data_IF_783467284201
#
_entry.id   IF_783467284201
#
_cell.length_a   1.000
_cell.length_b   1.000
_cell.length_c   1.000
_cell.angle_alpha   90.00
_cell.angle_beta   90.00
_cell.angle_gamma   90.00
#
_symmetry.space_group_name_H-M   'P 1'
#
loop_
_entity.id
_entity.type
_entity.pdbx_description
1 polymer ?
#
# COMPACT_ATOMS: atom_id res chain seq x y z
N UNK A 1 -12.58 -4.80 -0.73
CA UNK A 1 -10.83 -3.67 -0.67
C UNK A 1 -10.41 -2.77 -0.74
N UNK A 2 -11.45 -1.71 -1.97
CA UNK A 2 -11.15 -0.08 -2.13
C UNK A 2 -11.99 0.82 -0.82
N UNK A 3 -12.43 0.43 -0.24
CA UNK A 3 -13.41 1.02 1.08
C UNK A 3 -12.38 1.25 1.93
N UNK A 4 -11.80 -0.18 2.23
CA UNK A 4 -10.46 -0.01 3.42
C UNK A 4 -9.16 0.87 3.07
N UNK A 5 -8.92 0.75 1.75
CA UNK A 5 -8.02 1.44 1.17
C UNK A 5 -8.16 3.06 1.61
N UNK A 6 -9.62 3.47 1.39
CA UNK A 6 -10.13 4.90 1.19
C UNK A 6 -9.74 5.09 2.63
N UNK A 7 -10.52 4.42 4.08
CA UNK A 7 -10.28 4.87 5.07
C UNK A 7 -9.11 4.10 5.67
N UNK A 8 -8.09 3.82 5.27
CA UNK A 8 -6.78 3.97 5.62
C UNK A 8 -6.27 5.75 5.04
N UNK A 9 -6.42 5.91 3.55
CA UNK A 9 -5.68 6.96 3.20
C UNK A 9 -6.44 8.13 3.88
N UNK A 10 -7.72 8.26 4.29
CA UNK A 10 -7.58 9.27 4.91
C UNK A 10 -7.59 9.20 6.41
N UNK A 11 -6.31 8.01 7.00
CA UNK A 11 -5.71 8.23 8.40
C UNK A 11 -4.86 9.42 8.67
N UNK A 12 -4.73 10.44 9.22
CA UNK A 12 -3.87 11.35 9.11
C UNK A 12 -2.57 10.84 9.92
N UNK A 13 -2.22 10.02 10.99
CA UNK A 13 -1.12 9.31 11.28
C UNK A 13 -0.42 8.71 10.54
N UNK A 14 -1.43 7.88 9.47
CA UNK A 14 -0.74 7.21 8.64
C UNK A 14 -0.18 7.82 7.07
N UNK A 15 -1.02 9.07 6.93
CA UNK A 15 -0.38 9.63 6.19
C UNK A 15 1.29 10.38 6.64
N UNK A 16 0.80 10.54 7.72
CA UNK A 16 2.28 11.21 7.92
C UNK A 16 3.30 10.26 8.31
N UNK A 17 3.28 9.30 8.65
CA UNK A 17 4.42 8.13 8.92
C UNK A 17 4.90 7.93 7.12
N UNK A 18 4.02 7.75 6.58
CA UNK A 18 4.31 7.73 4.72
C UNK A 18 5.51 8.63 4.36
N UNK A 19 4.71 10.50 4.42
CA UNK A 19 5.27 10.93 4.08
C UNK A 19 6.90 10.86 4.41
N UNK A 20 6.80 11.05 6.13
CA UNK A 20 8.08 11.19 6.49
C UNK A 20 8.93 10.18 6.07
N UNK A 21 9.04 9.14 5.19
CA UNK A 21 9.63 8.02 4.41
C UNK A 21 10.61 7.11 5.84
N UNK A 22 10.24 7.21 6.87
CA UNK A 22 10.79 6.71 8.29
C UNK A 22 10.10 5.09 7.99
N UNK A 23 9.27 4.49 7.21
CA UNK A 23 8.67 3.31 6.87
C UNK A 23 9.51 2.45 5.97
N UNK A 24 10.36 3.26 5.23
CA UNK A 24 11.53 2.71 4.48
C UNK A 24 12.41 2.40 5.59
N UNK A 25 13.05 2.74 6.41
CA UNK A 25 14.35 2.47 7.28
C UNK A 25 13.84 0.99 7.93
N UNK A 26 12.18 1.38 8.59
CA UNK A 26 11.46 -0.61 9.57
C UNK A 26 11.46 -1.34 8.24
N UNK A 27 11.36 -1.43 7.12
CA UNK A 27 10.77 -1.89 5.94
C UNK A 27 12.48 -3.11 5.35
N UNK A 28 13.62 -1.86 5.37
CA UNK A 28 14.46 -2.23 5.05
C UNK A 28 15.37 -4.12 5.20
N UNK A 29 14.96 -4.41 6.73
CA UNK A 29 15.66 -5.78 7.33
C UNK A 29 14.72 -6.79 6.78
N UNK A 30 13.77 -6.45 6.75
CA UNK A 30 12.31 -7.53 6.69
C UNK A 30 11.81 -7.88 5.19
N UNK A 31 12.89 -8.13 4.38
CA UNK A 31 12.70 -8.45 3.13
C UNK A 31 11.42 -8.74 2.21
N UNK A 32 11.06 -10.23 1.70
CA UNK A 32 9.84 -10.28 1.53
C UNK A 32 8.05 -9.32 2.34
N UNK A 33 8.43 -9.63 3.53
CA UNK A 33 7.10 -9.32 4.30
C UNK A 33 7.11 -7.85 3.91
N UNK A 34 8.12 -7.05 3.31
CA UNK A 34 7.89 -5.52 2.90
C UNK A 34 7.28 -5.35 1.37
N UNK A 35 7.10 -6.54 0.57
CA UNK A 35 6.28 -6.34 -0.44
C UNK A 35 5.03 -5.57 -0.36
N UNK A 36 4.14 -6.27 0.83
CA UNK A 36 2.81 -5.41 0.81
C UNK A 36 3.09 -3.95 1.48
N UNK A 37 3.97 -3.75 1.99
CA UNK A 37 4.19 -2.57 2.96
C UNK A 37 4.65 -1.20 1.81
N UNK A 38 5.39 -1.59 0.66
CA UNK A 38 6.05 -1.04 -0.60
C UNK A 38 5.03 -0.86 -1.13
N UNK A 39 4.04 -1.77 -1.75
CA UNK A 39 2.56 -1.54 -2.52
C UNK A 39 1.85 -0.69 -2.01
N UNK A 40 1.70 -0.81 -0.87
CA UNK A 40 0.42 0.00 0.17
C UNK A 40 0.79 1.54 0.13
N UNK A 41 2.41 1.51 0.40
CA UNK A 41 3.05 3.21 -0.14
C UNK A 41 3.18 3.56 -1.13
N UNK A 42 3.27 2.99 -2.04
CA UNK A 42 3.64 2.99 -3.87
C UNK A 42 1.71 3.61 -4.50
N UNK A 43 0.80 2.84 -3.52
CA UNK A 43 -0.57 2.89 -3.81
C UNK A 43 -1.08 4.53 -3.21
N UNK A 44 -0.65 5.01 -1.95
CA UNK A 44 -0.69 6.32 -1.05
C UNK A 44 -0.37 7.33 -2.00
N UNK A 45 0.89 7.17 -1.95
CA UNK A 45 1.78 8.04 -2.93
C UNK A 45 0.77 8.57 -4.71
N UNK A 46 0.53 7.57 -4.85
CA UNK A 46 -0.21 7.40 -6.12
C UNK A 46 -1.32 8.36 -6.14
N UNK A 47 -2.44 7.72 -5.38
CA UNK A 47 -3.62 8.54 -4.68
C UNK A 47 -3.49 9.95 -4.55
N UNK A 48 -2.50 10.15 -3.56
CA UNK A 48 -2.59 11.30 -2.42
C UNK A 48 -2.22 12.38 -3.02
N UNK A 49 -0.78 12.00 -3.71
CA UNK A 49 0.64 13.05 -4.01
C UNK A 49 0.69 13.60 -5.33
N UNK A 50 0.57 12.55 -5.93
CA UNK A 50 0.90 12.85 -7.62
C UNK A 50 -0.56 13.19 -8.36
N UNK A 51 -1.68 13.27 -7.56
CA UNK A 51 -2.61 13.44 -8.91
C UNK A 51 -2.75 12.17 -9.89
N UNK A 52 -2.45 11.14 -10.27
CA UNK A 52 -2.61 10.18 -11.05
C UNK A 52 -1.09 10.26 -11.95
N UNK A 53 -0.28 11.14 -11.49
CA UNK A 53 0.95 11.05 -12.53
C UNK A 53 1.84 10.78 -12.71
N UNK A 54 1.95 9.83 -11.67
CA UNK A 54 3.18 8.53 -11.23
C UNK A 54 2.01 7.14 -11.98
N UNK A 55 2.78 6.80 -12.97
CA UNK A 55 2.18 5.19 -12.79
C UNK A 55 2.01 4.45 -11.52
N UNK A 56 0.74 4.01 -11.23
CA UNK A 56 0.68 3.74 -10.03
C UNK A 56 1.17 2.26 -9.92
N UNK A 57 1.70 2.08 -8.83
CA UNK A 57 1.63 0.67 -8.44
C UNK A 57 0.22 0.20 -8.65
N UNK A 58 -0.16 -1.34 -9.27
CA UNK A 58 -1.46 -1.56 -9.51
C UNK A 58 -2.29 -1.64 -8.08
N UNK A 59 -3.78 -0.95 -8.21
CA UNK A 59 -4.32 -1.95 -6.92
C UNK A 59 -4.66 -3.83 -7.51
N UNK A 60 -4.20 -3.82 -8.33
CA UNK A 60 -4.10 -5.35 -8.43
C UNK A 60 -2.87 -6.07 -8.18
N UNK A 61 -1.82 -5.66 -7.97
CA UNK A 61 -0.80 -6.03 -6.76
C UNK A 61 -0.62 -6.38 -5.68
N UNK A 62 -1.29 -5.06 -5.13
CA UNK A 62 -1.65 -5.17 -3.86
C UNK A 62 -2.38 -6.27 -3.44
N UNK A 63 -3.61 -6.20 -4.16
CA UNK A 63 -4.45 -7.26 -4.16
C UNK A 63 -3.88 -8.92 -4.52
N UNK A 64 -3.35 -9.01 -5.47
CA UNK A 64 -2.59 -9.80 -5.38
C UNK A 64 -1.51 -10.63 -4.39
N UNK A 65 -1.10 -9.52 -3.43
CA UNK A 65 0.19 -9.83 -2.70
C UNK A 65 -0.87 -9.96 -1.28
N UNK A 66 -1.88 -9.75 -1.38
CA UNK A 66 -2.85 -10.22 0.05
C UNK A 66 -3.29 -11.21 -0.04
N UNK A 67 -3.92 -11.56 -1.16
CA UNK A 67 -4.27 -13.53 -1.50
C UNK A 67 -3.48 -13.91 -1.19
N UNK A 68 -1.91 -13.87 -2.28
CA UNK A 68 -1.18 -14.53 -1.53
C UNK A 68 -0.82 -15.26 0.02
N UNK A 69 -0.91 -14.02 0.17
CA UNK A 69 -0.62 -14.12 2.20
C UNK A 69 -2.09 -14.27 3.02
N UNK A 70 -2.89 -14.85 2.53
CA UNK A 70 -4.23 -14.93 2.87
C UNK A 70 -4.86 -15.76 1.61
N UNK A 71 -5.49 -16.86 1.33
CA UNK A 71 -5.97 -17.19 0.25
C UNK A 71 -7.40 -17.25 0.47
N UNK A 72 -7.93 -16.61 1.27
CA UNK A 72 -9.59 -15.67 1.55
C UNK A 72 -9.69 -15.04 0.90
N UNK A 73 -8.52 -13.91 0.25
CA UNK A 73 -9.00 -12.79 -0.46
C UNK A 73 -8.70 -13.07 -1.89
N UNK A 74 -8.15 -14.06 -2.34
CA UNK A 74 -7.49 -14.03 -3.67
C UNK A 74 -8.53 -13.98 -4.56
N UNK A 75 -9.99 -14.38 -4.29
CA UNK A 75 -11.17 -13.93 -5.44
C UNK A 75 -12.61 -12.96 -4.98
N UNK A 76 -11.95 -11.89 -4.31
CA UNK A 76 -12.67 -10.78 -3.86
C UNK A 76 -12.58 -9.85 -4.82
N UNK A 77 -13.54 -9.59 -5.66
CA UNK A 77 -14.14 -9.08 -6.46
C UNK A 77 -13.09 -7.02 -5.97
#
# INVERSE_FOLDING_TARGET
MAAALQCLFSTAPLAHYLRSAKFQEVLRPRGTESRMAALFADLYFSAIETGGNRSPASPRALKAEVGRRNPMFEGCE
#
